data_IF_149200414846
#
_entry.id   IF_149200414846
#
_cell.length_a   1.000
_cell.length_b   1.000
_cell.length_c   1.000
_cell.angle_alpha   90.00
_cell.angle_beta   90.00
_cell.angle_gamma   90.00
#
_symmetry.space_group_name_H-M   'P 1'
#
loop_
_entity.id
_entity.type
_entity.pdbx_description
1 polymer ?
#
# COMPACT_ATOMS: atom_id res chain seq x y z
N UNK A 1 17.71 19.87 15.86
CA UNK A 1 16.91 19.69 15.10
C UNK A 1 16.79 18.08 15.59
N UNK A 2 15.85 17.27 16.25
CA UNK A 2 15.41 16.07 16.15
C UNK A 2 14.37 15.51 14.42
N UNK A 3 15.59 15.06 13.79
CA UNK A 3 14.40 14.41 12.14
C UNK A 3 12.99 13.66 12.69
N UNK A 4 12.32 14.01 12.70
CA UNK A 4 11.27 14.01 12.68
C UNK A 4 10.86 12.68 11.34
N UNK A 5 10.99 11.24 12.27
CA UNK A 5 10.86 10.34 11.52
C UNK A 5 9.48 10.13 10.89
N UNK A 6 9.11 9.84 9.43
CA UNK A 6 8.23 9.51 8.67
C UNK A 6 7.77 8.63 9.23
N UNK A 7 6.28 8.63 9.48
CA UNK A 7 5.87 7.09 9.46
C UNK A 7 5.74 6.23 8.40
N UNK A 8 6.47 4.81 8.26
CA UNK A 8 6.39 4.06 7.18
C UNK A 8 5.53 2.76 7.58
N UNK A 9 5.10 2.16 6.76
CA UNK A 9 4.94 0.99 7.35
C UNK A 9 6.14 -0.41 6.88
N UNK A 10 6.41 -0.93 8.61
CA UNK A 10 7.35 -1.36 8.74
C UNK A 10 7.78 -3.09 8.59
N UNK A 11 6.92 -3.60 8.60
CA UNK A 11 6.92 -5.16 9.03
C UNK A 11 5.29 -5.52 8.81
N UNK A 12 5.68 -6.39 7.86
CA UNK A 12 4.00 -7.09 7.30
C UNK A 12 3.94 -8.51 7.13
N UNK A 13 3.04 -8.99 8.21
CA UNK A 13 2.92 -10.75 8.11
C UNK A 13 1.39 -11.49 7.27
N UNK A 14 1.43 -12.45 7.00
CA UNK A 14 -0.04 -13.16 6.53
C UNK A 14 -0.20 -14.80 7.32
N UNK A 15 -1.40 -14.89 7.76
CA UNK A 15 -1.57 -15.46 9.19
C UNK A 15 -2.17 -16.16 7.80
N UNK A 16 -2.59 -17.72 6.70
CA UNK A 16 -3.44 -17.91 5.85
C UNK A 16 -3.13 -19.33 5.26
N UNK A 17 -3.60 -20.16 5.15
CA UNK A 17 -3.96 -21.43 4.41
C UNK A 17 -3.09 -21.48 3.33
N UNK A 18 -2.07 -22.65 3.27
CA UNK A 18 -0.92 -22.84 2.79
C UNK A 18 -1.72 -24.08 1.87
N UNK A 19 -2.33 -24.27 0.96
CA UNK A 19 -2.68 -25.15 -0.69
C UNK A 19 -1.42 -25.76 -1.25
N UNK A 20 -1.88 -26.92 -2.08
CA UNK A 20 -1.13 -27.01 -3.27
C UNK A 20 -1.41 -26.33 -4.49
N UNK A 21 -0.49 -26.46 -5.69
CA UNK A 21 -0.54 -25.45 -6.55
C UNK A 21 -1.32 -23.86 -7.11
N UNK A 22 -2.23 -23.64 -7.28
CA UNK A 22 -2.90 -22.74 -7.14
C UNK A 22 -3.70 -22.01 -5.84
N UNK A 23 -3.75 -22.70 -4.88
CA UNK A 23 -4.08 -22.37 -3.36
C UNK A 23 -2.73 -22.27 -2.75
N UNK A 24 -1.04 -22.25 -3.50
CA UNK A 24 -0.27 -21.80 -2.52
C UNK A 24 -0.43 -19.95 -1.57
N UNK A 25 0.06 -20.51 -0.79
CA UNK A 25 0.11 -19.06 -0.06
C UNK A 25 0.96 -18.07 -0.67
N UNK A 26 0.84 -16.90 -1.63
CA UNK A 26 1.39 -16.15 -1.84
C UNK A 26 1.72 -14.42 -1.61
N UNK A 27 2.56 -14.60 -1.11
CA UNK A 27 2.95 -12.89 -0.82
C UNK A 27 3.83 -11.82 -1.30
N UNK A 28 3.04 -10.77 -2.08
CA UNK A 28 3.86 -9.79 -2.79
C UNK A 28 3.88 -7.85 -1.97
N UNK A 29 4.80 -7.60 -2.88
CA UNK A 29 5.94 -6.85 -1.87
C UNK A 29 6.69 -5.79 -3.20
N UNK A 30 6.18 -4.91 -2.45
CA UNK A 30 7.57 -4.08 -3.95
C UNK A 30 8.39 -2.57 -2.93
N UNK A 31 9.58 -2.94 -3.22
CA UNK A 31 10.49 -2.09 -2.75
C UNK A 31 10.34 -0.65 -3.27
N UNK A 32 10.56 0.42 -2.91
CA UNK A 32 10.60 1.57 -2.98
C UNK A 32 11.88 2.50 -3.04
N UNK A 33 11.86 3.36 -3.85
CA UNK A 33 13.35 4.38 -3.86
C UNK A 33 14.56 3.68 -4.72
N UNK A 34 15.35 4.59 -4.37
CA UNK A 34 16.35 4.14 -5.20
C UNK A 34 17.78 3.76 -5.09
N UNK A 35 17.44 2.57 -3.85
CA UNK A 35 18.48 2.04 -3.25
C UNK A 35 17.97 0.87 -2.29
N UNK A 36 19.18 -0.19 -3.02
CA UNK A 36 18.82 -1.71 -2.74
C UNK A 36 18.48 -1.55 -0.77
N UNK A 37 17.44 -2.60 -0.43
CA UNK A 37 17.17 -2.50 0.86
C UNK A 37 17.53 -4.22 1.35
N UNK A 38 17.66 -4.11 2.71
CA UNK A 38 17.96 -5.63 3.24
C UNK A 38 16.79 -6.28 3.65
N UNK A 39 15.82 -7.09 3.07
CA UNK A 39 14.74 -7.69 3.21
C UNK A 39 14.81 -9.59 4.13
N UNK A 40 14.60 -9.28 5.11
CA UNK A 40 14.14 -10.82 5.85
C UNK A 40 12.71 -11.25 5.54
N UNK A 41 12.45 -12.65 5.41
CA UNK A 41 11.34 -13.02 4.55
C UNK A 41 11.65 -14.19 5.69
N UNK A 42 10.18 -14.55 6.66
CA UNK A 42 10.31 -16.01 7.14
C UNK A 42 8.81 -16.55 7.12
N UNK A 43 8.50 -17.78 7.11
CA UNK A 43 7.28 -18.72 7.17
C UNK A 43 7.64 -19.31 8.86
N UNK A 44 6.29 -19.24 9.23
CA UNK A 44 6.31 -19.94 10.49
C UNK A 44 5.40 -21.22 10.52
N UNK A 45 5.75 -22.45 10.75
CA UNK A 45 4.03 -23.83 10.71
C UNK A 45 4.34 -23.85 12.24
N UNK A 46 5.41 -24.95 12.55
CA UNK A 46 5.31 -25.55 13.98
C UNK A 46 4.87 -24.24 14.84
N UNK A 47 5.94 -23.29 14.70
CA UNK A 47 6.05 -22.15 15.69
C UNK A 47 4.99 -21.79 15.92
N UNK A 48 3.64 -21.58 15.01
CA UNK A 48 2.73 -20.91 15.48
C UNK A 48 1.77 -21.96 16.05
N UNK A 49 1.89 -22.96 16.11
CA UNK A 49 1.11 -24.34 16.58
C UNK A 49 1.11 -23.85 18.05
N UNK A 50 1.95 -23.59 19.03
CA UNK A 50 2.19 -23.86 20.44
C UNK A 50 2.36 -22.27 20.66
N UNK A 51 2.14 -21.88 22.33
CA UNK A 51 2.03 -20.89 22.51
C UNK A 51 2.83 -19.84 22.66
N UNK A 52 2.68 -18.48 22.33
CA UNK A 52 1.13 -18.00 22.96
C UNK A 52 0.32 -17.96 21.22
N UNK A 53 0.26 -18.46 20.14
CA UNK A 53 -0.65 -18.20 19.35
C UNK A 53 -1.42 -19.45 19.42
N UNK A 54 -1.07 -20.57 19.62
CA UNK A 54 -1.67 -22.48 19.35
C UNK A 54 -2.46 -22.17 18.42
N UNK A 55 -1.95 -22.24 17.21
CA UNK A 55 -3.07 -21.97 16.04
C UNK A 55 -3.35 -23.84 15.48
N UNK A 56 -4.29 -23.93 15.26
CA UNK A 56 -4.40 -25.33 15.16
C UNK A 56 -4.10 -25.87 13.27
N UNK A 57 -3.71 -27.02 13.29
CA UNK A 57 -3.65 -27.47 11.73
C UNK A 57 -2.41 -26.57 11.23
N UNK A 58 -1.33 -26.50 11.79
CA UNK A 58 -0.24 -25.76 11.17
C UNK A 58 0.54 -26.54 9.93
N UNK A 59 0.87 -25.48 9.09
CA UNK A 59 1.86 -26.18 7.67
C UNK A 59 3.31 -26.84 8.81
N UNK A 60 2.91 -28.24 8.84
CA UNK A 60 4.38 -28.56 9.70
C UNK A 60 5.57 -28.59 9.06
N UNK A 61 6.22 -28.31 8.20
CA UNK A 61 7.15 -28.28 6.76
C UNK A 61 7.28 -27.33 5.96
N UNK A 62 6.81 -26.18 6.17
CA UNK A 62 6.99 -24.65 4.85
C UNK A 62 8.25 -24.67 4.45
N UNK A 63 7.97 -24.11 3.23
CA UNK A 63 9.18 -23.80 2.04
C UNK A 63 8.48 -22.71 1.55
N UNK A 64 9.63 -22.01 1.67
CA UNK A 64 9.72 -20.71 0.78
C UNK A 64 11.01 -20.57 -0.45
N UNK A 65 9.96 -19.59 -1.68
CA UNK A 65 10.64 -19.17 -3.18
C UNK A 65 10.53 -17.93 -2.99
N UNK A 66 10.95 -16.94 -3.08
CA UNK A 66 11.19 -15.51 -3.40
C UNK A 66 11.74 -15.57 -5.34
N UNK A 67 11.09 -14.79 -5.63
CA UNK A 67 10.56 -14.26 -6.83
C UNK A 67 10.92 -12.90 -7.21
N UNK A 68 11.61 -12.31 -8.45
CA UNK A 68 11.54 -11.37 -9.04
C UNK A 68 11.30 -11.41 -10.50
N UNK A 69 9.79 -10.99 -10.61
CA UNK A 69 8.63 -11.33 -11.82
C UNK A 69 8.73 -13.08 -12.06
N UNK A 70 9.22 -13.83 -13.33
CA UNK A 70 9.55 -15.19 -13.18
C UNK A 70 10.56 -15.89 -12.92
N UNK A 71 11.23 -14.99 -12.14
CA UNK A 71 12.70 -15.57 -11.91
C UNK A 71 12.51 -16.07 -10.06
N UNK A 72 12.85 -17.14 -9.97
CA UNK A 72 13.31 -17.28 -8.44
C UNK A 72 14.15 -17.33 -8.28
N UNK A 73 15.13 -16.23 -7.25
CA UNK A 73 16.12 -15.66 -6.97
C UNK A 73 16.19 -16.37 -5.40
N UNK A 74 15.74 -16.72 -4.81
CA UNK A 74 16.15 -17.44 -3.54
C UNK A 74 15.07 -18.30 -3.35
N UNK A 75 15.76 -19.60 -2.36
CA UNK A 75 14.48 -20.63 -1.70
C UNK A 75 15.00 -21.05 -0.45
N UNK A 76 14.39 -21.65 0.74
CA UNK A 76 14.75 -22.29 1.70
C UNK A 76 13.71 -22.95 2.07
N UNK A 77 13.84 -24.40 2.34
CA UNK A 77 13.58 -25.32 3.37
C UNK A 77 14.63 -25.45 4.13
N UNK A 78 13.93 -25.33 5.76
CA UNK A 78 14.68 -25.60 6.95
C UNK A 78 15.95 -24.22 6.62
N UNK A 79 15.56 -23.31 7.65
CA UNK A 79 16.25 -22.01 7.35
C UNK A 79 17.62 -22.47 8.22
N UNK A 80 17.78 -23.73 9.01
CA UNK A 80 18.85 -23.61 9.55
C UNK A 80 20.19 -24.57 8.52
N UNK A 81 19.63 -25.24 7.55
CA UNK A 81 20.52 -26.16 7.24
C UNK A 81 21.73 -25.90 6.12
N UNK A 82 21.53 -24.21 5.66
CA UNK A 82 22.77 -23.31 5.31
C UNK A 82 23.32 -22.74 6.57
N UNK A 83 24.61 -22.88 7.31
CA UNK A 83 25.01 -22.19 8.25
C UNK A 83 25.24 -20.43 7.81
N UNK A 84 25.34 -20.13 6.55
CA UNK A 84 25.62 -18.73 6.35
C UNK A 84 24.08 -17.99 6.56
N UNK A 85 22.86 -18.59 5.69
CA UNK A 85 21.74 -18.22 6.35
C UNK A 85 21.59 -18.08 7.59
N UNK A 86 21.55 -19.32 8.02
CA UNK A 86 21.29 -19.38 9.32
C UNK A 86 21.85 -18.56 10.46
N UNK A 87 23.34 -17.78 9.99
CA UNK A 87 23.76 -16.61 10.84
C UNK A 87 23.44 -15.25 10.66
N UNK A 88 23.03 -14.86 9.06
CA UNK A 88 22.48 -13.43 8.83
C UNK A 88 20.75 -13.41 9.23
N UNK A 89 19.90 -14.46 9.49
CA UNK A 89 18.74 -14.60 10.06
C UNK A 89 19.03 -14.36 11.81
N UNK A 90 19.98 -14.73 12.53
CA UNK A 90 20.37 -14.59 13.86
C UNK A 90 21.04 -13.17 14.14
N UNK A 91 21.25 -12.74 13.30
CA UNK A 91 22.17 -11.39 13.64
C UNK A 91 20.58 -10.09 13.84
N UNK A 92 19.67 -10.77 13.35
CA UNK A 92 18.26 -10.16 13.30
C UNK A 92 17.70 -10.39 14.71
N UNK A 93 18.29 -11.63 15.19
CA UNK A 93 17.04 -12.58 16.27
C UNK A 93 15.26 -12.12 16.11
N UNK A 94 15.41 -12.76 14.62
CA UNK A 94 14.17 -12.73 13.96
C UNK A 94 14.24 -14.75 13.20
N UNK A 95 15.21 -15.26 14.18
CA UNK A 95 14.50 -16.41 13.89
C UNK A 95 13.69 -17.52 13.90
N UNK A 96 13.23 -18.50 13.43
CA UNK A 96 12.35 -19.51 13.59
C UNK A 96 12.23 -20.47 14.91
N UNK A 97 11.59 -20.70 15.24
CA UNK A 97 11.50 -21.44 16.43
C UNK A 97 11.77 -23.39 15.84
N UNK A 98 11.18 -23.23 15.19
CA UNK A 98 11.85 -24.60 14.30
C UNK A 98 12.57 -24.86 13.58
N UNK A 99 13.43 -25.97 13.05
CA UNK A 99 14.54 -26.32 12.65
C UNK A 99 13.79 -25.75 10.94
N UNK A 100 12.52 -26.84 11.06
CA UNK A 100 11.85 -26.87 9.73
C UNK A 100 11.19 -25.49 9.17
N UNK A 101 11.44 -24.64 9.54
CA UNK A 101 10.64 -23.56 9.16
C UNK A 101 11.35 -22.67 8.23
N UNK A 102 11.01 -21.92 7.09
CA UNK A 102 11.61 -21.36 6.52
C UNK A 102 12.51 -19.96 6.78
N UNK A 103 13.66 -19.67 6.58
CA UNK A 103 14.08 -17.88 6.39
C UNK A 103 15.13 -17.52 5.66
N UNK A 104 14.94 -16.45 5.20
CA UNK A 104 15.67 -16.23 4.16
C UNK A 104 16.10 -14.53 4.38
N UNK A 105 17.28 -14.28 3.79
CA UNK A 105 17.74 -12.85 4.06
C UNK A 105 18.46 -12.38 2.84
N UNK A 106 18.06 -11.59 2.14
CA UNK A 106 18.11 -10.73 0.81
C UNK A 106 18.18 -9.28 0.78
N UNK A 107 19.51 -8.70 0.06
CA UNK A 107 19.45 -7.37 0.21
C UNK A 107 18.88 -7.37 -1.69
N UNK A 108 17.86 -6.37 -2.06
CA UNK A 108 17.00 -6.68 -2.79
C UNK A 108 16.76 -5.35 -3.25
N UNK A 109 17.33 -4.70 -4.91
CA UNK A 109 16.97 -3.80 -5.26
C UNK A 109 15.79 -3.11 -5.17
N UNK A 110 15.15 -1.79 -5.28
CA UNK A 110 14.03 -1.25 -5.80
C UNK A 110 13.10 -2.09 -6.75
N UNK A 111 11.87 -2.42 -6.22
CA UNK A 111 11.06 -3.26 -7.95
C UNK A 111 10.04 -4.32 -6.76
N UNK A 112 9.40 -4.97 -7.58
CA UNK A 112 8.43 -5.64 -7.23
C UNK A 112 8.81 -7.03 -7.02
N UNK A 113 8.28 -7.92 -5.60
CA UNK A 113 8.81 -9.14 -5.47
C UNK A 113 7.26 -10.23 -5.12
N UNK A 114 7.67 -11.56 -5.15
CA UNK A 114 7.13 -12.56 -4.72
C UNK A 114 7.30 -13.35 -4.14
N UNK A 115 6.89 -14.02 -2.93
CA UNK A 115 7.24 -15.26 -2.13
C UNK A 115 6.10 -16.15 -2.64
N UNK A 116 6.71 -17.68 -2.89
CA UNK A 116 5.30 -18.18 -2.92
C UNK A 116 5.93 -19.29 -1.67
N UNK A 117 4.66 -19.71 -0.60
CA UNK A 117 4.73 -20.99 0.43
C UNK A 117 4.44 -21.65 -0.28
N UNK A 118 4.81 -23.19 0.42
CA UNK A 118 4.26 -24.54 0.09
C UNK A 118 4.41 -25.29 1.44
N UNK A 119 4.09 -26.17 1.60
CA UNK A 119 4.62 -27.37 1.93
C UNK A 119 5.17 -28.55 1.52
N UNK A 120 6.35 -28.74 1.84
CA UNK A 120 7.39 -29.96 1.37
C UNK A 120 6.45 -31.43 1.36
N UNK A 121 6.27 -31.38 0.20
CA UNK A 121 5.33 -32.91 -0.31
C UNK A 121 4.37 -32.48 -0.61
N UNK A 122 3.83 -31.91 -0.65
CA UNK A 122 2.59 -31.23 -0.97
C UNK A 122 1.43 -30.86 0.08
N UNK A 123 2.15 -30.84 1.39
CA UNK A 123 1.39 -31.17 2.37
C UNK A 123 0.73 -29.34 2.69
N UNK A 124 -0.48 -29.30 3.41
CA UNK A 124 -0.91 -28.34 3.70
C UNK A 124 -1.33 -27.84 4.74
N UNK A 125 -1.62 -26.91 5.14
CA UNK A 125 -1.99 -26.10 6.82
C UNK A 125 -1.89 -24.59 6.60
N UNK A 126 -1.77 -24.07 8.22
CA UNK A 126 -1.89 -22.69 8.65
C UNK A 126 -0.66 -22.47 8.34
N UNK A 127 0.20 -20.86 7.67
CA UNK A 127 1.27 -20.58 8.30
C UNK A 127 1.43 -19.16 8.12
N UNK A 128 1.89 -18.80 8.73
CA UNK A 128 2.36 -17.26 8.68
C UNK A 128 3.72 -16.70 8.25
N UNK A 129 3.39 -16.34 6.87
CA UNK A 129 3.99 -15.51 6.00
C UNK A 129 4.64 -13.76 6.72
N UNK A 130 5.90 -13.49 6.75
CA UNK A 130 6.24 -12.33 7.48
C UNK A 130 7.33 -11.97 6.71
N UNK A 131 7.09 -10.53 6.47
CA UNK A 131 8.43 -10.01 5.55
C UNK A 131 9.03 -8.60 6.30
N UNK A 132 10.61 -8.76 6.43
CA UNK A 132 10.63 -7.17 7.48
C UNK A 132 11.45 -6.84 6.87
N UNK A 133 11.81 -5.09 6.46
CA UNK A 133 12.97 -4.52 6.24
C UNK A 133 14.13 -5.00 7.60
N UNK A 134 14.97 -5.40 7.42
CA UNK A 134 15.91 -5.23 8.51
C UNK A 134 16.95 -4.30 7.77
N UNK A 135 17.09 -3.49 7.29
CA UNK A 135 17.93 -2.51 7.03
C UNK A 135 18.08 -0.87 7.88
N UNK A 136 18.11 -1.22 9.11
CA UNK A 136 17.99 -0.39 10.12
C UNK A 136 18.70 0.67 10.17
N UNK A 137 19.85 0.76 9.45
CA UNK A 137 21.10 1.76 10.03
C UNK A 137 21.24 2.64 8.89
N UNK A 138 20.13 3.08 7.98
CA UNK A 138 20.31 4.26 7.17
C UNK A 138 18.98 5.47 7.59
N UNK A 139 19.48 5.85 8.17
CA UNK A 139 18.56 7.25 8.51
C UNK A 139 17.71 8.00 7.30
N UNK A 140 18.99 8.38 6.16
CA UNK A 140 18.78 8.47 5.14
C UNK A 140 18.63 8.09 3.76
N UNK A 141 18.11 6.44 3.92
CA UNK A 141 17.09 5.44 3.36
C UNK A 141 15.34 5.89 3.44
N UNK A 142 14.84 6.39 1.96
CA UNK A 142 13.72 6.64 2.40
C UNK A 142 12.84 5.96 1.26
N UNK A 143 12.97 4.78 1.34
CA UNK A 143 12.61 4.03 0.91
C UNK A 143 11.21 3.38 1.50
N UNK A 144 9.98 3.97 1.68
CA UNK A 144 9.24 4.57 2.18
C UNK A 144 7.45 3.83 2.09
N UNK A 145 7.13 2.68 1.44
CA UNK A 145 6.19 2.07 0.47
C UNK A 145 6.27 0.62 0.61
N UNK A 146 5.46 -0.22 1.37
CA UNK A 146 5.45 -1.96 1.46
C UNK A 146 4.13 -1.69 1.18
N UNK A 147 3.66 -2.28 0.21
CA UNK A 147 2.48 -2.31 -0.43
C UNK A 147 2.49 -3.89 -0.20
N UNK A 148 1.59 -4.00 0.86
CA UNK A 148 1.60 -5.91 0.57
C UNK A 148 0.35 -5.97 0.16
N UNK A 149 0.43 -7.43 -0.37
CA UNK A 149 -0.37 -8.12 -0.66
C UNK A 149 -0.37 -9.68 -0.43
N UNK A 150 -1.63 -10.07 -0.62
CA UNK A 150 -1.17 -11.86 -0.13
C UNK A 150 -2.34 -12.24 -0.50
N UNK A 151 -2.18 -13.53 -1.38
CA UNK A 151 -3.43 -13.92 -2.39
C UNK A 151 -3.54 -15.25 -1.94
N UNK A 152 -4.11 -15.76 -1.32
CA UNK A 152 -4.59 -17.43 -0.26
C UNK A 152 -5.88 -17.52 -0.16
N UNK A 153 -6.34 -18.74 0.53
CA UNK A 153 -7.21 -19.01 0.23
C UNK A 153 -7.94 -18.87 1.92
N UNK A 154 -8.96 -18.25 1.79
CA UNK A 154 -9.85 -17.36 3.12
C UNK A 154 -10.79 -18.49 3.55
N UNK A 155 -10.75 -19.34 4.73
CA UNK A 155 -11.59 -20.31 5.17
C UNK A 155 -12.33 -19.54 6.11
N UNK A 156 -12.98 -20.32 7.34
CA UNK A 156 -13.76 -20.04 8.82
C UNK A 156 -13.02 -20.58 9.78
N UNK A 157 -12.78 -19.66 11.01
CA UNK A 157 -12.58 -20.10 11.84
C UNK A 157 -10.84 -19.46 12.40
N UNK A 158 -9.83 -20.51 12.63
CA UNK A 158 -8.63 -20.05 12.25
C UNK A 158 -7.87 -19.92 11.12
N UNK A 159 -8.80 -20.36 9.85
CA UNK A 159 -8.48 -20.26 8.80
C UNK A 159 -8.84 -18.97 8.00
N UNK A 160 -9.54 -18.30 9.08
CA UNK A 160 -9.73 -16.73 7.94
C UNK A 160 -8.25 -16.53 7.91
N UNK A 161 -8.48 -15.44 6.53
CA UNK A 161 -6.64 -14.59 6.54
C UNK A 161 -6.80 -13.43 7.52
N UNK A 162 -5.16 -13.40 8.15
CA UNK A 162 -5.17 -12.51 8.78
C UNK A 162 -4.43 -11.92 8.53
N UNK A 163 -3.99 -10.48 7.25
CA UNK A 163 -3.21 -9.37 7.81
C UNK A 163 -2.53 -8.75 9.00
N UNK A 164 -1.02 -9.42 9.72
CA UNK A 164 -1.16 -7.85 10.20
C UNK A 164 0.24 -6.73 9.75
N UNK A 165 -0.36 -5.92 10.37
CA UNK A 165 0.67 -4.58 9.91
C UNK A 165 1.09 -3.48 10.99
N UNK A 166 2.03 -2.98 10.65
CA UNK A 166 2.70 -1.98 11.66
C UNK A 166 2.76 -0.40 11.18
N UNK A 167 2.28 0.52 11.93
CA UNK A 167 2.76 1.75 11.50
C UNK A 167 3.80 1.97 12.59
N UNK A 168 4.74 2.30 11.77
CA UNK A 168 6.03 2.99 12.84
C UNK A 168 6.23 4.77 12.60
N UNK A 169 6.82 4.89 12.93
CA UNK A 169 7.20 6.44 13.39
C UNK A 169 6.06 7.25 14.42
N UNK A 170 5.97 8.58 14.54
CA UNK A 170 5.64 8.63 15.71
C UNK A 170 4.25 9.96 15.02
N UNK A 171 4.11 9.76 13.88
CA UNK A 171 2.52 10.65 13.52
C UNK A 171 1.56 9.50 13.07
N UNK A 172 0.42 9.91 12.86
CA UNK A 172 -0.73 9.26 12.32
C UNK A 172 -0.51 8.62 10.83
N UNK A 173 -0.83 8.08 10.31
CA UNK A 173 -0.58 7.63 8.81
C UNK A 173 -2.17 7.25 8.49
N UNK A 174 -2.02 7.87 7.00
CA UNK A 174 -4.13 6.97 6.50
C UNK A 174 -3.27 6.44 6.28
N UNK A 175 -4.24 5.08 5.89
CA UNK A 175 -4.03 3.90 5.23
C UNK A 175 -5.17 3.16 4.72
N UNK A 176 -4.93 2.87 3.29
CA UNK A 176 -6.46 2.12 2.89
C UNK A 176 -5.85 0.31 2.95
N UNK A 177 -7.16 -0.51 3.33
CA UNK A 177 -6.86 -1.62 3.18
C UNK A 177 -8.08 -2.14 2.28
N UNK A 178 -8.02 -2.89 1.36
CA UNK A 178 -8.95 -3.26 0.12
C UNK A 178 -8.97 -5.44 0.72
N UNK A 179 -9.68 -5.59 -0.04
CA UNK A 179 -9.37 -7.20 -0.60
C UNK A 179 -10.45 -7.21 -1.75
N UNK A 180 -9.54 -7.98 -2.60
CA UNK A 180 -9.67 -8.53 -3.96
C UNK A 180 -10.63 -9.70 -3.81
N UNK A 181 -11.70 -9.75 -4.53
CA UNK A 181 -12.34 -11.38 -4.30
C UNK A 181 -12.72 -11.92 -5.72
N UNK A 182 -13.81 -11.49 -6.06
CA UNK A 182 -14.45 -12.06 -7.07
C UNK A 182 -13.75 -11.86 -8.22
N UNK A 183 -13.21 -10.57 -8.23
CA UNK A 183 -12.04 -9.69 -9.45
C UNK A 183 -11.04 -10.87 -9.85
N UNK A 184 -10.56 -11.74 -8.97
CA UNK A 184 -9.65 -12.40 -9.17
C UNK A 184 -9.78 -13.41 -10.40
N UNK A 185 -11.11 -13.52 -10.72
CA UNK A 185 -11.48 -14.05 -12.02
C UNK A 185 -11.00 -13.87 -13.20
N UNK A 186 -10.92 -12.41 -13.12
CA UNK A 186 -10.29 -11.58 -14.31
C UNK A 186 -8.84 -12.38 -14.60
N UNK A 187 -8.34 -12.56 -13.81
CA UNK A 187 -6.58 -13.39 -13.85
C UNK A 187 -6.49 -14.78 -14.14
N UNK A 188 -7.56 -15.33 -14.07
CA UNK A 188 -7.81 -16.72 -13.91
C UNK A 188 -7.30 -17.26 -12.63
N UNK A 189 -7.83 -17.00 -11.85
CA UNK A 189 -7.46 -17.48 -10.64
C UNK A 189 -8.70 -18.44 -9.91
N UNK A 190 -8.77 -19.42 -9.85
CA UNK A 190 -9.59 -20.38 -9.27
C UNK A 190 -10.20 -20.08 -8.31
N UNK A 191 -11.31 -20.57 -8.17
CA UNK A 191 -12.19 -20.37 -6.68
C UNK A 191 -12.29 -19.51 -5.91
N UNK A 192 -12.36 -18.39 -6.46
CA UNK A 192 -12.07 -16.69 -5.83
C UNK A 192 -13.41 -16.96 -4.70
N UNK A 193 -13.12 -15.85 -3.27
CA UNK A 193 -14.14 -15.62 -2.89
C UNK A 193 -15.07 -14.34 -3.31
N UNK A 194 -16.17 -15.18 -3.95
CA UNK A 194 -16.94 -13.91 -4.24
C UNK A 194 -17.30 -12.71 -3.68
N UNK A 195 -17.57 -12.70 -2.22
CA UNK A 195 -18.37 -11.38 -1.26
C UNK A 195 -17.26 -11.75 -0.39
N UNK A 196 -15.81 -11.07 0.13
CA UNK A 196 -15.25 -11.02 0.56
C UNK A 196 -15.51 -10.10 2.35
N UNK A 197 -15.04 -9.60 3.51
CA UNK A 197 -16.05 -9.12 4.27
C UNK A 197 -14.18 -8.71 5.23
N UNK A 198 -14.15 -7.14 5.39
CA UNK A 198 -13.13 -7.00 6.38
C UNK A 198 -13.59 -6.89 7.53
N UNK A 199 -12.86 -7.10 8.37
CA UNK A 199 -12.95 -6.59 10.17
C UNK A 199 -11.09 -6.00 10.20
N UNK A 200 -10.74 -4.54 10.62
CA UNK A 200 -9.59 -3.90 11.31
C UNK A 200 -9.69 -3.46 12.68
N UNK A 201 -8.60 -4.30 13.23
CA UNK A 201 -8.51 -4.64 14.74
C UNK A 201 -6.92 -3.63 15.28
N UNK A 202 -7.41 -3.21 16.65
CA UNK A 202 -6.16 -2.71 17.20
C UNK A 202 -6.13 -3.68 18.54
N UNK A 203 -5.30 -4.55 18.11
CA UNK A 203 -5.07 -5.66 19.70
C UNK A 203 -6.63 -6.19 19.52
N UNK A 204 -7.34 -7.16 20.62
CA UNK A 204 -9.12 -7.33 20.51
C UNK A 204 -9.96 -6.17 20.09
N UNK A 205 -9.47 -5.03 19.68
CA UNK A 205 -10.65 -4.19 19.49
C UNK A 205 -10.99 -4.04 17.81
N UNK A 206 -12.41 -4.23 17.44
CA UNK A 206 -12.75 -3.61 16.22
C UNK A 206 -13.06 -2.35 16.12
N UNK A 207 -12.11 -1.28 14.84
CA UNK A 207 -11.70 0.02 15.16
C UNK A 207 -12.73 0.57 13.21
N UNK A 208 -12.56 -0.45 12.95
CA UNK A 208 -13.53 -0.59 11.79
C UNK A 208 -13.85 -2.11 10.96
N UNK A 209 -15.02 -2.26 10.38
CA UNK A 209 -15.54 -3.08 9.13
C UNK A 209 -16.19 -2.72 8.10
N UNK A 210 -15.73 -3.32 6.90
CA UNK A 210 -16.46 -3.60 5.70
C UNK A 210 -16.98 -4.12 5.17
N UNK A 211 -18.03 -4.31 4.60
CA UNK A 211 -19.04 -5.38 3.53
C UNK A 211 -18.46 -5.14 1.88
N UNK A 212 -19.00 -4.14 1.65
CA UNK A 212 -19.06 -3.71 0.47
C UNK A 212 -18.30 -2.29 0.43
N UNK A 213 -17.23 -1.87 -0.34
CA UNK A 213 -16.80 -0.61 -0.32
C UNK A 213 -17.54 0.36 -0.96
N UNK A 214 -18.62 0.15 -1.50
CA UNK A 214 -19.68 1.29 -2.17
C UNK A 214 -20.37 1.62 -1.10
N UNK A 215 -20.46 1.09 0.09
CA UNK A 215 -21.02 1.80 0.77
C UNK A 215 -20.49 2.54 2.54
N UNK A 216 -19.31 2.21 2.30
CA UNK A 216 -17.93 3.04 3.23
C UNK A 216 -18.60 4.49 3.40
N UNK A 217 -18.62 4.78 4.54
CA UNK A 217 -18.71 6.32 4.73
C UNK A 217 -17.81 7.16 4.05
N UNK A 218 -16.40 6.34 3.49
CA UNK A 218 -15.32 7.18 3.08
C UNK A 218 -15.18 6.58 1.25
N UNK A 219 -16.46 6.37 0.79
CA UNK A 219 -16.53 6.22 -0.39
C UNK A 219 -15.98 7.04 -1.38
N UNK A 220 -15.95 8.66 -1.17
CA UNK A 220 -15.51 9.43 -2.06
C UNK A 220 -14.10 9.81 -1.75
N UNK A 221 -13.61 9.16 -0.69
CA UNK A 221 -11.96 9.14 -0.21
C UNK A 221 -11.63 7.92 -0.80
N UNK A 222 -11.61 6.98 -0.65
CA UNK A 222 -11.18 5.68 -1.45
C UNK A 222 -11.49 6.09 -2.92
N UNK A 223 -12.31 6.17 -3.43
CA UNK A 223 -12.48 6.42 -5.05
C UNK A 223 -11.34 7.63 -5.62
N UNK A 224 -11.26 8.11 -4.60
CA UNK A 224 -9.97 9.36 -5.16
C UNK A 224 -8.57 8.87 -4.59
N UNK A 225 -8.37 7.60 -4.12
CA UNK A 225 -6.86 6.92 -4.09
C UNK A 225 -7.04 6.41 -5.56
N UNK A 226 -7.88 6.03 -6.25
CA UNK A 226 -7.32 5.42 -7.65
C UNK A 226 -7.14 3.80 -7.24
N UNK A 227 -7.14 3.24 -5.97
CA UNK A 227 -7.05 1.65 -5.54
C UNK A 227 -8.55 1.34 -4.67
N UNK A 228 -9.22 2.32 -5.63
CA UNK A 228 -10.67 1.24 -4.82
C UNK A 228 -10.79 0.12 -5.61
N UNK A 229 -11.63 -0.72 -5.01
CA UNK A 229 -12.10 -2.26 -6.18
C UNK A 229 -13.05 -2.06 -7.14
N UNK A 230 -12.96 -2.86 -7.98
CA UNK A 230 -13.62 -2.57 -9.03
C UNK A 230 -15.38 -3.30 -8.99
N UNK A 231 -15.16 -4.38 -8.23
CA UNK A 231 -16.64 -4.90 -7.68
C UNK A 231 -17.07 -4.39 -6.29
N UNK A 232 -18.14 -4.18 -6.60
CA UNK A 232 -19.07 -3.18 -5.83
C UNK A 232 -18.65 -4.00 -3.83
N UNK A 233 -18.95 -5.64 -4.66
CA UNK A 233 -19.20 -6.81 -2.76
C UNK A 233 -17.79 -6.84 -2.79
N UNK A 234 -16.54 -5.60 -3.27
CA UNK A 234 -15.16 -5.68 -2.69
C UNK A 234 -14.95 -4.52 -1.27
N UNK A 235 -14.55 -5.65 0.10
CA UNK A 235 -14.54 -4.26 0.66
C UNK A 235 -13.17 -3.13 0.64
N UNK A 236 -13.45 -2.49 1.24
CA UNK A 236 -12.19 -1.19 0.99
C UNK A 236 -12.58 -0.38 2.62
N UNK A 237 -11.44 -0.08 2.94
CA UNK A 237 -11.81 0.57 4.69
C UNK A 237 -10.05 1.43 4.35
N UNK A 238 -10.36 2.96 4.50
CA UNK A 238 -9.49 3.60 4.40
C UNK A 238 -9.91 4.33 6.24
N UNK A 239 -8.54 4.38 6.68
CA UNK A 239 -8.15 5.00 7.92
C UNK A 239 -6.91 5.96 8.06
N UNK A 240 -7.20 6.78 9.37
CA UNK A 240 -5.77 7.40 9.90
C UNK A 240 -5.57 6.25 10.99
N UNK A 241 -4.84 6.04 11.33
CA UNK A 241 -3.86 4.69 12.25
C UNK A 241 -2.84 5.66 12.70
N UNK A 242 -3.01 5.06 14.33
CA UNK A 242 -1.52 5.95 14.93
C UNK A 242 -0.68 4.78 14.70
N UNK A 243 0.41 5.26 15.38
CA UNK A 243 1.50 4.16 15.64
C UNK A 243 1.29 3.30 15.88
N UNK A 244 1.61 2.25 15.88
CA UNK A 244 0.63 0.63 16.66
C UNK A 244 0.79 -0.44 15.43
N UNK A 245 0.33 -1.82 16.40
CA UNK A 245 0.22 -2.88 15.29
C UNK A 245 -1.04 -3.07 15.24
N UNK A 246 -1.84 -3.62 13.73
CA UNK A 246 -3.04 -3.53 13.43
C UNK A 246 -3.10 -4.82 12.69
N UNK A 247 -4.29 -5.59 12.79
CA UNK A 247 -4.67 -6.73 11.88
C UNK A 247 -5.65 -6.00 10.79
N UNK A 248 -5.72 -7.02 9.70
CA UNK A 248 -6.91 -6.83 9.22
C UNK A 248 -7.47 -8.64 8.88
N UNK A 249 -8.71 -8.60 9.52
CA UNK A 249 -9.46 -10.06 9.51
C UNK A 249 -9.98 -10.18 7.62
N UNK A 250 -9.95 -10.99 6.86
CA UNK A 250 -10.70 -11.57 6.29
C UNK A 250 -11.40 -12.72 6.16
N UNK A 251 -12.78 -12.41 6.01
CA UNK A 251 -13.82 -13.54 5.90
C UNK A 251 -14.81 -13.89 4.87
N UNK A 252 -15.54 -14.81 4.63
CA UNK A 252 -16.69 -14.19 3.56
C UNK A 252 -17.77 -13.82 3.84
N UNK A 253 -18.85 -13.47 3.81
CA UNK A 253 -20.11 -13.40 4.41
C UNK A 253 -20.33 -14.90 4.19
N UNK A 254 -21.58 -15.15 4.88
CA UNK A 254 -22.01 -15.89 5.35
C UNK A 254 -21.49 -17.26 5.21
N UNK A 255 -20.04 -16.84 5.54
CA UNK A 255 -19.12 -18.43 5.93
C UNK A 255 -18.62 -19.15 4.83
N UNK A 256 -18.83 -18.06 3.61
CA UNK A 256 -18.05 -18.69 1.94
C UNK A 256 -16.44 -18.55 2.08
N UNK A 257 -16.42 -19.44 1.50
CA UNK A 257 -14.53 -19.61 1.26
C UNK A 257 -14.16 -19.38 0.28
N UNK A 258 -12.92 -18.96 -0.25
CA UNK A 258 -12.23 -19.15 -1.62
C UNK A 258 -10.73 -18.12 -1.43
N UNK A 259 -10.25 -17.95 -2.97
CA UNK A 259 -9.32 -17.06 -3.01
C UNK A 259 -9.48 -15.45 -2.67
N UNK A 260 -8.73 -14.81 -1.89
CA UNK A 260 -8.86 -13.76 -1.71
C UNK A 260 -7.37 -13.10 -2.16
N UNK A 261 -7.66 -11.88 -1.96
CA UNK A 261 -5.99 -10.88 -2.09
C UNK A 261 -6.41 -9.52 -1.69
N UNK A 262 -6.04 -9.93 -0.04
CA UNK A 262 -5.81 -8.54 0.60
C UNK A 262 -4.93 -7.50 0.45
N UNK A 263 -4.81 -6.27 0.84
CA UNK A 263 -4.12 -5.54 0.30
C UNK A 263 -3.86 -4.38 1.52
N UNK A 264 -2.67 -3.60 1.66
CA UNK A 264 -2.48 -2.76 2.62
C UNK A 264 -1.93 -1.68 1.70
N UNK A 265 -2.20 -0.43 1.77
CA UNK A 265 -1.57 0.59 0.78
C UNK A 265 -1.07 1.81 1.84
N UNK A 266 -0.11 2.16 2.08
CA UNK A 266 0.04 3.42 2.51
C UNK A 266 -0.74 4.66 1.30
N UNK A 267 -1.79 5.30 1.69
CA UNK A 267 -2.08 6.17 0.62
C UNK A 267 -1.79 7.22 1.56
N UNK A 268 -0.39 7.63 1.50
CA UNK A 268 -0.16 9.29 1.87
C UNK A 268 -0.96 10.52 1.95
N UNK A 269 -1.92 11.63 2.61
CA UNK A 269 -2.44 11.97 2.50
C UNK A 269 -2.31 12.89 1.35
N UNK A 270 -3.52 12.51 0.13
CA UNK A 270 -3.85 12.75 -1.00
C UNK A 270 -3.94 14.64 -1.29
N UNK A 271 -2.82 14.76 -1.69
CA UNK A 271 -3.08 16.42 -2.31
C UNK A 271 -3.36 15.86 -3.77
N UNK A 272 -4.59 15.67 -4.15
CA UNK A 272 -5.57 15.51 -5.08
C UNK A 272 -5.69 16.80 -5.58
N UNK A 273 -4.72 17.41 -7.23
CA UNK A 273 -5.32 19.02 -7.41
C UNK A 273 -5.38 18.32 -8.86
N UNK A 274 -6.44 18.79 -9.10
CA UNK A 274 -7.50 18.26 -10.60
C UNK A 274 -7.85 20.18 -10.84
N UNK A 275 -7.80 20.28 -12.27
CA UNK A 275 -8.56 21.51 -13.24
C UNK A 275 -9.40 20.65 -13.27
N UNK A 276 -10.40 21.49 -13.06
CA UNK A 276 -12.08 21.27 -14.02
C UNK A 276 -12.32 22.21 -15.16
N UNK A 277 -12.61 22.39 -16.38
CA UNK A 277 -12.72 23.25 -17.19
C UNK A 277 -13.85 23.97 -17.06
N UNK A 278 -14.52 25.57 -16.25
CA UNK A 278 -15.63 25.83 -15.98
C UNK A 278 -16.68 26.24 -17.70
N UNK A 279 -15.35 27.03 -18.43
CA UNK A 279 -15.82 27.63 -19.67
C UNK A 279 -14.62 27.37 -20.30
N UNK A 280 -14.51 26.88 -21.37
CA UNK A 280 -13.50 26.70 -22.71
C UNK A 280 -13.60 28.28 -23.15
N UNK A 281 -14.82 28.86 -23.60
CA UNK A 281 -14.42 30.03 -24.48
C UNK A 281 -14.18 31.15 -23.36
N UNK A 282 -14.08 31.14 -22.05
CA UNK A 282 -14.03 32.43 -21.45
C UNK A 282 -12.61 32.43 -20.62
N UNK A 283 -11.70 31.04 -20.79
CA UNK A 283 -10.51 30.59 -20.26
C UNK A 283 -10.62 30.59 -18.97
N UNK A 284 -11.31 29.86 -18.15
CA UNK A 284 -11.22 29.55 -16.77
C UNK A 284 -11.35 28.29 -16.53
N UNK A 285 -10.56 27.84 -15.03
CA UNK A 285 -10.61 26.43 -14.67
C UNK A 285 -10.82 26.49 -13.19
N UNK A 286 -11.81 25.51 -12.96
CA UNK A 286 -11.59 25.61 -10.89
C UNK A 286 -10.57 24.54 -10.92
N UNK A 287 -9.81 24.56 -10.27
CA UNK A 287 -8.58 24.34 -9.25
C UNK A 287 -9.11 23.33 -7.92
N UNK A 288 -9.05 22.36 -8.00
CA UNK A 288 -9.68 21.51 -7.09
C UNK A 288 -8.69 20.97 -6.03
N UNK A 289 -8.19 21.70 -4.88
CA UNK A 289 -6.95 20.90 -4.02
C UNK A 289 -7.75 19.99 -2.74
N UNK A 290 -7.82 18.88 -3.04
CA UNK A 290 -8.40 18.58 -1.37
C UNK A 290 -7.00 17.62 -1.24
N UNK A 291 -7.03 17.81 0.27
CA UNK A 291 -6.21 17.26 1.17
C UNK A 291 -7.18 16.24 2.38
N UNK A 292 -6.90 15.09 2.27
CA UNK A 292 -7.41 14.31 2.70
C UNK A 292 -9.15 14.25 3.17
N UNK A 293 -9.48 15.13 3.74
CA UNK A 293 -10.45 15.21 5.05
C UNK A 293 -11.44 16.94 4.63
N UNK A 294 -10.57 18.12 3.38
CA UNK A 294 -11.23 18.65 3.11
C UNK A 294 -10.85 19.09 1.31
N UNK A 295 -11.70 20.11 0.84
CA UNK A 295 -11.82 20.39 -0.51
C UNK A 295 -11.79 21.83 -0.56
N UNK A 296 -10.83 22.37 -1.14
CA UNK A 296 -11.07 23.39 -1.59
C UNK A 296 -11.26 23.63 -3.09
N UNK A 297 -12.18 24.62 -3.47
CA UNK A 297 -11.85 24.95 -5.17
C UNK A 297 -11.84 26.53 -5.54
N UNK A 298 -10.92 26.37 -5.97
CA UNK A 298 -10.21 27.94 -6.37
C UNK A 298 -10.78 28.45 -7.85
N UNK A 299 -11.62 29.33 -8.38
CA UNK A 299 -11.86 29.93 -9.66
C UNK A 299 -9.82 29.98 -10.19
N UNK A 300 -9.67 29.88 -11.26
CA UNK A 300 -8.74 30.65 -12.26
C UNK A 300 -9.13 31.26 -12.99
N UNK A 301 -9.12 32.24 -13.74
CA UNK A 301 -9.10 32.81 -14.99
C UNK A 301 -7.91 33.05 -15.97
N UNK A 302 -7.62 32.62 -16.92
CA UNK A 302 -6.56 33.17 -17.68
C UNK A 302 -6.45 34.00 -19.11
N UNK A 303 -7.29 34.95 -18.59
CA UNK A 303 -7.61 35.99 -19.21
C UNK A 303 -6.63 37.21 -19.17
N UNK A 304 -5.93 37.36 -20.23
CA UNK A 304 -5.18 38.25 -20.77
C UNK A 304 -4.08 39.35 -19.75
N UNK A 305 -3.29 38.14 -18.64
CA UNK A 305 -3.11 38.60 -17.67
C UNK A 305 -1.02 38.54 -18.20
N UNK A 306 -0.62 39.28 -18.24
CA UNK A 306 1.07 38.86 -18.38
C UNK A 306 1.76 39.90 -17.39
N UNK A 307 0.67 39.29 -15.68
CA UNK A 307 0.83 39.27 -14.62
C UNK A 307 0.57 38.65 -13.47
N UNK A 308 1.42 38.31 -12.84
CA UNK A 308 1.18 37.36 -11.41
C UNK A 308 -0.23 37.64 -10.80
N UNK A 309 -0.76 36.89 -10.62
CA UNK A 309 -1.96 37.23 -10.64
C UNK A 309 -1.84 36.12 -9.22
N UNK A 310 -2.17 36.98 -7.44
CA UNK A 310 -2.56 36.40 -6.37
C UNK A 310 -3.83 36.04 -5.87
N UNK A 311 -4.25 34.94 -5.45
CA UNK A 311 -5.69 34.29 -4.85
C UNK A 311 -5.33 33.87 -3.40
N UNK A 312 -5.95 34.19 -2.73
CA UNK A 312 -6.02 33.90 -0.99
C UNK A 312 -7.10 32.77 -1.07
N UNK A 313 -7.08 31.90 -0.08
CA UNK A 313 -8.04 30.87 -0.01
C UNK A 313 -7.71 30.38 1.82
N UNK A 314 -8.73 29.59 1.59
CA UNK A 314 -8.86 28.85 3.28
C UNK A 314 -7.32 28.19 3.73
N UNK A 315 -7.07 27.62 2.29
CA UNK A 315 -6.05 26.54 2.55
C UNK A 315 -4.62 27.40 2.41
N UNK A 316 -4.51 28.73 1.88
CA UNK A 316 -2.81 28.94 1.81
C UNK A 316 -3.39 30.34 0.58
N UNK A 317 -2.31 30.84 0.24
CA UNK A 317 -1.88 31.26 -1.49
C UNK A 317 -1.25 30.88 -2.59
N UNK A 318 -2.65 31.25 -3.43
CA UNK A 318 -2.24 31.12 -4.56
C UNK A 318 -1.75 31.82 -5.93
N UNK A 319 -0.67 31.67 -6.61
CA UNK A 319 0.56 32.44 -7.28
C UNK A 319 0.17 31.89 -8.68
N UNK A 320 -0.47 32.77 -9.67
CA UNK A 320 0.02 32.36 -11.13
C UNK A 320 0.44 33.09 -11.90
N UNK A 321 1.35 33.28 -12.91
CA UNK A 321 1.63 33.67 -14.11
C UNK A 321 1.44 33.23 -15.06
N UNK A 322 1.03 33.76 -16.61
CA UNK A 322 0.73 33.11 -17.64
C UNK A 322 2.48 33.50 -18.27
N UNK A 323 3.24 32.90 -18.83
CA UNK A 323 4.59 33.14 -19.22
C UNK A 323 4.27 33.32 -20.76
N UNK A 324 3.09 32.62 -21.48
CA UNK A 324 2.62 33.36 -22.63
C UNK A 324 1.30 32.48 -22.91
N UNK A 325 1.05 32.33 -23.84
CA UNK A 325 -0.33 32.23 -24.62
C UNK A 325 -1.16 31.11 -24.18
N UNK A 326 -0.04 30.14 -23.94
CA UNK A 326 -0.20 28.50 -23.84
C UNK A 326 0.34 28.20 -22.75
N UNK A 327 1.29 28.32 -22.43
CA UNK A 327 1.82 28.14 -20.71
C UNK A 327 1.88 29.18 -19.47
N UNK A 328 0.94 28.43 -18.49
CA UNK A 328 1.12 29.48 -17.26
C UNK A 328 2.16 28.43 -16.18
N UNK A 329 2.78 29.58 -15.68
CA UNK A 329 3.51 28.92 -14.78
C UNK A 329 2.48 29.23 -13.19
N UNK A 330 2.84 28.41 -12.71
CA UNK A 330 1.78 28.08 -11.12
C UNK A 330 2.74 27.77 -9.98
N UNK A 331 2.12 28.86 -9.07
CA UNK A 331 2.87 28.19 -7.68
C UNK A 331 1.98 28.12 -6.60
N UNK A 332 1.47 27.39 -6.10
CA UNK A 332 0.41 27.10 -5.11
C UNK A 332 1.06 26.95 -4.10
N UNK A 333 0.57 27.53 -2.70
CA UNK A 333 1.53 27.06 -1.54
C UNK A 333 0.36 27.16 -0.44
N UNK A 334 -0.03 26.26 0.00
CA UNK A 334 -1.21 25.43 0.64
C UNK A 334 -0.76 24.50 2.10
N UNK A 335 -0.83 24.76 2.88
CA UNK A 335 -0.67 24.10 4.51
C UNK A 335 1.01 24.15 4.82
N UNK A 336 1.57 24.80 4.06
CA UNK A 336 3.06 24.65 4.00
C UNK A 336 3.62 23.79 3.15
N UNK A 337 2.91 23.20 1.76
CA UNK A 337 3.19 22.75 0.92
C UNK A 337 3.35 23.79 -0.30
N UNK A 338 4.10 23.55 -1.26
CA UNK A 338 4.13 24.42 -2.46
C UNK A 338 4.30 23.36 -3.57
N UNK A 339 3.21 23.57 -4.19
CA UNK A 339 3.07 22.95 -5.39
C UNK A 339 3.79 24.00 -6.51
N UNK A 340 5.17 23.53 -7.40
CA UNK A 340 5.33 24.63 -8.98
C UNK A 340 5.51 23.58 -10.13
N UNK A 341 4.65 24.25 -11.21
CA UNK A 341 4.34 23.66 -12.11
C UNK A 341 4.29 24.32 -13.64
N UNK A 342 4.13 24.09 -14.72
CA UNK A 342 3.74 24.76 -16.19
C UNK A 342 2.16 24.36 -16.03
N UNK A 343 1.81 24.45 -16.36
CA UNK A 343 -0.08 24.62 -17.09
C UNK A 343 0.43 24.61 -18.71
N UNK A 344 0.29 23.47 -19.31
CA UNK A 344 0.11 23.93 -20.74
C UNK A 344 -1.27 24.07 -21.33
N UNK A 345 -1.51 24.86 -22.41
CA UNK A 345 -2.58 25.01 -22.99
C UNK A 345 -2.72 24.54 -24.71
N UNK A 346 -3.62 23.24 -25.15
CA UNK A 346 -3.27 23.29 -26.49
C UNK A 346 -5.12 23.12 -26.82
N UNK A 347 -4.90 24.11 -28.16
CA UNK A 347 -6.56 23.90 -28.70
C UNK A 347 -7.69 24.61 -27.57
N UNK A 348 -7.15 25.29 -26.89
CA UNK A 348 -8.37 25.82 -25.98
C UNK A 348 -8.77 24.46 -24.75
N UNK A 349 -7.67 23.63 -24.29
CA UNK A 349 -7.96 22.25 -23.37
C UNK A 349 -6.64 23.02 -23.03
N UNK A 350 -6.60 22.86 -21.09
CA UNK A 350 -5.62 21.81 -20.41
C UNK A 350 -5.22 20.94 -20.60
N UNK A 351 -3.99 20.91 -20.81
CA UNK A 351 -3.17 19.43 -22.22
C UNK A 351 -2.28 18.83 -21.18
N UNK A 352 -1.21 19.81 -20.23
CA UNK A 352 -0.06 18.85 -19.12
C UNK A 352 -0.46 19.55 -18.27
N UNK A 353 -0.14 19.06 -16.59
CA UNK A 353 0.71 19.51 -15.77
C UNK A 353 2.04 19.03 -15.53
N UNK A 354 2.84 19.74 -14.98
CA UNK A 354 4.46 18.98 -15.13
C UNK A 354 5.12 20.15 -14.50
N UNK A 355 5.48 19.67 -13.15
CA UNK A 355 6.01 20.28 -12.10
C UNK A 355 6.19 19.47 -10.79
N UNK A 356 6.58 20.17 -9.75
CA UNK A 356 7.34 19.53 -8.15
C UNK A 356 6.60 20.04 -7.65
N UNK A 357 6.42 19.27 -6.27
CA UNK A 357 5.50 19.32 -5.13
C UNK A 357 6.66 19.24 -3.98
N UNK A 358 6.93 20.05 -3.71
CA UNK A 358 7.91 20.72 -1.84
C UNK A 358 6.38 20.56 -0.61
N UNK A 359 7.24 20.36 0.52
CA UNK A 359 6.93 20.28 2.19
C UNK A 359 7.76 21.05 2.73
N UNK A 360 6.07 21.31 4.43
CA UNK A 360 7.01 22.12 4.76
C UNK A 360 7.78 21.58 5.60
N UNK A 361 8.96 22.64 5.18
CA UNK A 361 10.96 21.95 6.50
C UNK A 361 11.04 20.58 5.41
N UNK A 362 10.68 20.58 3.68
CA UNK A 362 11.84 19.41 3.18
C UNK A 362 11.75 19.15 1.62
N UNK A 363 12.69 18.46 1.32
CA UNK A 363 13.00 18.14 -0.38
C UNK A 363 11.57 18.44 -1.28
N UNK A 364 11.83 18.48 -2.12
CA UNK A 364 10.96 18.33 -3.40
C UNK A 364 10.92 16.97 -4.16
N UNK A 365 9.51 16.75 -4.34
CA UNK A 365 9.11 15.54 -5.45
C UNK A 365 8.65 16.36 -7.08
N UNK A 366 8.48 14.95 -7.97
CA UNK A 366 7.86 15.48 -8.61
C UNK A 366 6.60 14.98 -9.19
N UNK A 367 6.04 16.24 -9.26
CA UNK A 367 4.80 15.75 -9.71
C UNK A 367 4.21 16.31 -11.14
N UNK A 368 3.80 14.48 -11.67
CA UNK A 368 3.08 14.98 -13.18
C UNK A 368 2.04 14.15 -13.03
N UNK A 369 1.19 14.75 -13.80
CA UNK A 369 -0.44 14.21 -14.56
C UNK A 369 -1.10 14.69 -15.52
N UNK A 370 -1.60 13.62 -16.44
CA UNK A 370 -1.88 13.30 -17.79
C UNK A 370 -3.66 13.57 -17.35
N UNK A 371 -4.11 15.28 -17.68
CA UNK A 371 -5.31 14.64 -17.84
C UNK A 371 -6.16 14.24 -18.70
N UNK A 372 -7.08 13.56 -17.77
CA UNK A 372 -7.72 12.70 -19.01
C UNK A 372 -9.27 13.29 -18.99
N UNK A 373 -10.23 13.61 -19.96
CA UNK A 373 -11.21 14.58 -20.31
C UNK A 373 -12.14 13.12 -20.61
N UNK A 374 -13.07 12.56 -19.52
CA UNK A 374 -14.29 12.64 -19.84
C UNK A 374 -14.90 13.61 -20.40
#
# INVERSE_FOLDING_TARGET
MRAQIEPILGNVSTRGSVGTDADALIGGFIISGTAPRKILIRVQGPSIGVAPYNVAEVLDDPTCTLYSGDTAIATNDDWQTDATEANAVRAYQLQPNSARECALVRTLDPGSYTVIVRGKNNITGIALLEIFDVDSKSPASLSRTFNLSTRGRVGTGDKVMILGFIIQGTQPRNVLITTIGGSLGEFNVPNTLNDPKLEIHSGDQIIATCDDWMSSPDFDTIARTGFSPRDPLEPAVYLQLQPGSYTAVVSGVDGAQGVALPEVYDVRSLVDVRFAPTSISDRTAKLVISTGTTAETLDLSFVGATTATVATGANGTYTYTNSDAFRSKITITASGYTLNGTLLFYRNQIAVFDGTLQKPGGSSQAAGGRLIFQ
#
